data_IF_711121645938
#
_entry.id   IF_711121645938
#
_cell.length_a   1.000
_cell.length_b   1.000
_cell.length_c   1.000
_cell.angle_alpha   90.00
_cell.angle_beta   90.00
_cell.angle_gamma   90.00
#
_symmetry.space_group_name_H-M   'P 1'
#
loop_
_entity.id
_entity.type
_entity.pdbx_description
1 polymer ?
#
# COMPACT_ATOMS: atom_id res chain seq x y z
N UNK A 1 -4.22 8.61 2.31
CA UNK A 1 -3.95 8.20 0.47
C UNK A 1 -5.69 8.28 0.09
N UNK A 2 -6.63 7.76 0.53
CA UNK A 2 -7.00 7.05 -0.83
C UNK A 2 -8.13 8.94 -1.05
N UNK A 3 -8.36 9.80 -0.52
CA UNK A 3 -8.97 11.25 -0.60
C UNK A 3 -7.80 11.64 -1.29
N UNK A 4 -6.69 11.72 -1.55
CA UNK A 4 -5.61 12.85 -2.57
C UNK A 4 -5.91 11.92 -4.38
N UNK A 5 -6.51 13.46 -4.53
CA UNK A 5 -6.15 13.45 -6.08
C UNK A 5 -5.47 12.98 -7.08
N UNK A 6 -4.40 13.79 -6.85
CA UNK A 6 -2.73 13.67 -7.21
C UNK A 6 -1.90 12.62 -7.02
N UNK A 7 -2.00 11.37 -8.04
CA UNK A 7 -0.94 10.07 -8.48
C UNK A 7 0.30 10.05 -7.67
N UNK A 8 1.06 11.38 -8.31
CA UNK A 8 2.36 11.88 -7.61
C UNK A 8 2.63 12.10 -6.31
N UNK A 9 1.55 12.94 -5.70
CA UNK A 9 1.46 13.42 -4.63
C UNK A 9 1.01 11.66 -3.21
N UNK A 10 0.48 10.86 -4.24
CA UNK A 10 -0.32 9.60 -3.32
C UNK A 10 0.82 8.96 -3.34
N UNK A 11 1.78 8.81 -3.88
CA UNK A 11 2.89 7.75 -4.53
C UNK A 11 4.34 8.49 -3.43
N UNK A 12 4.32 9.56 -3.54
CA UNK A 12 5.52 10.66 -2.61
C UNK A 12 4.95 10.84 -1.08
N UNK A 13 3.66 10.61 -0.70
CA UNK A 13 3.07 10.55 0.92
C UNK A 13 3.25 9.10 0.97
N UNK A 14 3.15 7.80 0.24
CA UNK A 14 3.69 6.87 0.53
C UNK A 14 5.07 6.71 1.38
N UNK A 15 6.24 7.39 0.19
CA UNK A 15 7.40 7.26 1.13
C UNK A 15 7.76 8.12 2.07
N UNK A 16 7.17 8.96 2.39
CA UNK A 16 7.10 10.01 3.15
C UNK A 16 6.40 9.35 4.86
N UNK A 17 5.92 8.82 4.50
CA UNK A 17 4.93 7.91 5.47
C UNK A 17 6.21 6.75 6.57
N UNK A 18 6.68 6.12 5.13
CA UNK A 18 7.51 5.14 5.91
C UNK A 18 8.87 6.01 6.47
N UNK A 19 9.19 6.74 5.75
CA UNK A 19 10.38 7.66 6.25
C UNK A 19 10.29 8.17 7.83
N UNK A 20 9.10 8.66 7.59
CA UNK A 20 8.41 9.21 9.30
C UNK A 20 8.18 8.53 10.52
N UNK A 21 7.84 7.20 9.60
CA UNK A 21 7.44 5.85 10.55
C UNK A 21 8.29 5.11 11.55
N UNK A 22 9.47 4.79 10.29
CA UNK A 22 11.48 4.84 11.02
C UNK A 22 11.84 5.37 11.40
N UNK A 23 11.95 6.51 11.31
CA UNK A 23 12.23 7.67 12.31
C UNK A 23 11.84 7.83 13.65
N UNK A 24 10.57 7.79 14.05
CA UNK A 24 9.87 7.45 15.08
C UNK A 24 10.03 6.45 15.45
N UNK A 25 9.65 5.30 15.16
CA UNK A 25 10.10 3.99 15.94
C UNK A 25 11.60 4.02 16.08
N UNK A 26 12.86 4.13 15.49
CA UNK A 26 14.03 4.23 15.44
C UNK A 26 13.84 5.41 17.23
N UNK A 27 13.72 6.81 16.94
CA UNK A 27 14.09 7.37 17.81
C UNK A 27 13.33 6.92 19.32
N UNK A 28 12.61 6.21 19.52
CA UNK A 28 11.28 5.64 20.93
C UNK A 28 12.50 4.50 21.33
N UNK A 29 12.64 3.61 20.25
CA UNK A 29 13.91 2.32 20.63
C UNK A 29 15.05 3.05 21.02
N UNK A 30 15.20 3.97 20.93
CA UNK A 30 16.64 4.55 21.60
C UNK A 30 16.31 4.84 22.79
N UNK A 31 15.44 6.16 22.81
CA UNK A 31 14.73 6.18 24.30
C UNK A 31 14.36 5.30 25.07
N UNK A 32 13.80 4.00 24.55
CA UNK A 32 13.68 3.05 25.63
C UNK A 32 14.81 2.32 26.14
N UNK A 33 15.52 1.92 25.04
CA UNK A 33 16.67 1.37 25.45
C UNK A 33 17.33 2.69 26.70
N UNK A 34 17.94 3.59 26.51
CA UNK A 34 18.55 4.51 27.29
C UNK A 34 17.54 4.65 28.78
N UNK A 35 16.44 4.42 28.69
CA UNK A 35 16.23 4.53 29.90
C UNK A 35 15.44 2.44 31.19
N UNK A 36 16.14 1.84 30.27
CA UNK A 36 16.17 0.45 31.02
C UNK A 36 16.74 0.09 32.09
N UNK A 37 17.83 0.98 32.32
CA UNK A 37 18.32 1.12 33.42
C UNK A 37 17.96 1.75 34.65
N UNK A 38 17.23 2.65 34.18
CA UNK A 38 16.61 3.84 35.30
C UNK A 38 14.87 3.18 35.75
N UNK A 39 14.62 1.70 35.42
CA UNK A 39 12.84 1.95 35.80
C UNK A 39 12.24 1.64 34.28
N UNK A 40 12.89 2.19 33.07
CA UNK A 40 12.10 2.23 32.01
C UNK A 40 11.43 3.34 31.54
N UNK A 41 11.47 3.34 30.19
CA UNK A 41 10.59 4.61 29.63
C UNK A 41 9.06 4.20 29.58
N UNK A 42 7.89 4.87 29.73
CA UNK A 42 6.77 4.07 29.05
C UNK A 42 6.45 5.85 28.53
N UNK A 43 6.24 5.59 27.09
CA UNK A 43 6.03 7.13 26.36
C UNK A 43 5.11 7.07 26.65
N UNK A 44 3.84 8.25 27.03
CA UNK A 44 3.14 8.72 26.92
C UNK A 44 2.93 10.24 26.38
N UNK A 45 1.59 10.94 26.17
CA UNK A 45 1.86 11.98 25.45
C UNK A 45 0.20 12.49 25.94
N UNK A 46 0.63 14.21 26.57
CA UNK A 46 -0.83 14.42 26.61
C UNK A 46 -1.59 14.66 25.74
N UNK A 47 -3.11 14.70 26.05
CA UNK A 47 -4.44 14.57 25.10
C UNK A 47 -3.98 15.62 24.18
N UNK A 48 -3.74 17.07 24.41
CA UNK A 48 -3.39 18.09 23.54
C UNK A 48 -2.31 18.00 22.53
N UNK A 49 -1.72 17.06 21.87
CA UNK A 49 -1.25 16.58 21.07
C UNK A 49 -1.69 15.96 20.25
N UNK A 50 -2.88 14.76 20.42
CA UNK A 50 -4.08 14.14 20.11
C UNK A 50 -5.16 15.17 19.15
N UNK A 51 -5.17 16.35 20.36
CA UNK A 51 -6.35 17.23 19.55
C UNK A 51 -6.14 17.76 18.59
N UNK A 52 -4.59 18.61 18.67
CA UNK A 52 -3.95 18.78 17.18
C UNK A 52 -3.78 17.90 16.32
N UNK A 53 -3.46 16.38 16.91
CA UNK A 53 -2.99 15.80 15.09
C UNK A 53 -4.86 15.58 14.73
N UNK A 54 -5.40 15.41 15.39
CA UNK A 54 -7.04 15.23 15.16
C UNK A 54 -7.75 16.63 13.81
N UNK A 55 -6.78 17.40 14.55
CA UNK A 55 -7.28 18.72 13.46
C UNK A 55 -7.17 18.58 12.27
N UNK A 56 -5.80 18.20 12.07
CA UNK A 56 -5.04 17.94 10.86
C UNK A 56 -5.81 17.40 9.92
N UNK A 57 -6.07 15.70 10.93
CA UNK A 57 -7.49 14.71 10.22
C UNK A 57 -8.43 15.58 9.54
N UNK A 58 -8.55 16.23 10.40
CA UNK A 58 -10.36 17.10 10.30
C UNK A 58 -9.95 17.90 8.71
N UNK A 59 -8.83 18.16 8.50
CA UNK A 59 -8.67 19.18 7.08
C UNK A 59 -9.94 19.07 6.03
N UNK A 60 -10.21 20.42 5.53
CA UNK A 60 -11.43 20.34 4.80
C UNK A 60 -11.25 20.14 3.44
N UNK A 61 -10.13 20.26 3.12
CA UNK A 61 -9.30 19.58 1.41
C UNK A 61 -7.98 19.07 1.47
N UNK A 62 -7.82 18.51 0.45
CA UNK A 62 -6.09 18.23 0.44
C UNK A 62 -5.76 19.14 0.51
N UNK A 63 -5.35 20.56 -0.01
CA UNK A 63 -4.78 21.39 -0.15
C UNK A 63 -4.43 22.02 1.54
N UNK A 64 -5.73 22.08 2.38
CA UNK A 64 -5.53 22.19 3.80
C UNK A 64 -4.84 21.18 4.34
N UNK A 65 -5.06 20.08 4.10
CA UNK A 65 -4.58 18.77 4.95
C UNK A 65 -2.65 18.86 4.27
N UNK A 66 -2.07 19.16 3.10
CA UNK A 66 -0.97 19.29 2.91
C UNK A 66 0.00 20.55 3.54
N UNK A 67 -0.96 21.62 3.66
CA UNK A 67 -0.54 22.50 3.88
C UNK A 67 0.00 22.28 5.75
N UNK A 68 -1.18 21.65 6.37
CA UNK A 68 -0.98 21.44 7.25
C UNK A 68 -0.08 20.39 8.19
N UNK A 69 -0.12 19.16 7.10
CA UNK A 69 1.29 18.59 7.19
C UNK A 69 2.67 18.61 7.50
N UNK A 70 2.76 20.00 6.18
CA UNK A 70 3.92 19.91 5.75
C UNK A 70 4.43 21.74 5.97
N UNK A 71 3.82 22.26 5.60
CA UNK A 71 4.22 23.85 6.62
C UNK A 71 3.84 24.36 7.57
N UNK A 72 2.78 23.63 8.89
CA UNK A 72 2.95 23.45 9.98
C UNK A 72 3.58 22.15 10.83
N UNK A 73 3.19 20.78 10.85
CA UNK A 73 3.18 19.43 11.77
C UNK A 73 4.71 19.68 11.25
N UNK A 74 5.11 19.59 10.13
CA UNK A 74 6.75 19.04 10.09
C UNK A 74 7.77 19.96 10.45
N UNK A 75 7.37 21.47 10.02
CA UNK A 75 8.18 22.50 10.50
C UNK A 75 8.41 22.58 11.73
N UNK A 76 7.26 22.26 12.65
CA UNK A 76 7.21 22.62 14.73
C UNK A 76 8.31 21.23 14.80
N UNK A 77 7.83 20.13 14.25
CA UNK A 77 8.34 18.68 14.16
C UNK A 77 10.48 19.25 14.12
N UNK A 78 10.33 19.93 13.11
CA UNK A 78 11.59 20.31 13.00
C UNK A 78 12.64 21.19 13.71
N UNK A 79 11.57 21.86 14.11
CA UNK A 79 11.94 22.60 15.35
C UNK A 79 12.82 21.95 16.45
N UNK A 80 12.14 21.35 16.90
CA UNK A 80 11.77 20.50 18.57
C UNK A 80 13.18 19.36 18.20
N UNK A 81 13.11 18.58 17.27
CA UNK A 81 14.64 17.88 16.64
C UNK A 81 15.94 19.27 16.78
N UNK A 82 15.98 19.79 16.40
CA UNK A 82 16.88 21.31 16.42
C UNK A 82 17.15 21.57 17.97
N UNK A 83 16.19 21.68 18.85
CA UNK A 83 16.01 21.78 19.92
C UNK A 83 16.83 21.07 21.08
N UNK A 84 16.05 19.72 20.56
CA UNK A 84 16.71 18.48 21.04
C UNK A 84 18.13 18.36 20.72
N UNK A 85 18.49 18.50 19.04
CA UNK A 85 19.95 18.38 19.13
C UNK A 85 20.86 19.84 19.63
N UNK A 86 20.40 20.94 20.30
CA UNK A 86 21.32 22.14 20.94
C UNK A 86 21.58 21.26 22.14
N UNK A 87 20.94 20.51 22.71
CA UNK A 87 20.78 20.29 24.28
C UNK A 87 22.05 18.48 24.76
N UNK A 88 22.49 18.08 23.24
CA UNK A 88 22.91 17.49 23.46
C UNK A 88 24.41 16.89 23.47
N UNK A 89 25.28 15.95 23.90
CA UNK A 89 26.97 16.50 23.79
C UNK A 89 27.46 15.90 22.40
N UNK A 90 28.49 16.35 22.19
CA UNK A 90 28.57 15.98 20.84
C UNK A 90 29.68 14.77 20.48
N UNK A 91 29.87 13.84 22.17
CA UNK A 91 30.73 12.65 21.92
C UNK A 91 29.99 12.00 22.88
N UNK A 92 29.23 12.15 23.83
CA UNK A 92 28.59 11.37 24.67
C UNK A 92 27.33 10.70 24.34
N UNK A 93 26.45 11.42 23.31
CA UNK A 93 25.06 11.45 22.54
C UNK A 93 25.06 11.33 21.16
N UNK A 94 26.51 10.67 20.72
CA UNK A 94 26.97 10.64 19.15
C UNK A 94 25.65 9.71 18.41
N UNK A 95 25.34 8.25 18.96
CA UNK A 95 24.15 7.42 18.69
C UNK A 95 23.04 8.19 18.51
N UNK A 96 22.36 9.07 19.88
CA UNK A 96 20.99 9.90 19.37
C UNK A 96 21.22 11.18 18.55
N UNK A 97 22.23 11.55 18.47
CA UNK A 97 22.20 12.72 17.88
C UNK A 97 22.26 11.82 16.21
N UNK A 98 22.88 10.88 15.61
CA UNK A 98 22.85 10.65 14.23
C UNK A 98 21.69 10.30 13.83
N UNK A 99 20.64 9.44 14.77
CA UNK A 99 19.30 9.57 14.74
C UNK A 99 18.48 10.80 14.82
N UNK A 100 18.93 11.74 15.24
CA UNK A 100 18.26 12.97 15.44
C UNK A 100 18.40 13.98 14.19
N UNK A 101 19.68 13.79 13.34
CA UNK A 101 20.11 13.95 12.21
C UNK A 101 19.34 13.80 11.45
N UNK A 102 19.60 12.39 11.44
CA UNK A 102 18.67 11.45 10.20
C UNK A 102 17.40 12.07 10.24
N UNK A 103 16.33 11.88 11.25
CA UNK A 103 15.36 12.89 11.51
C UNK A 103 15.14 14.03 10.85
N UNK A 104 16.15 14.61 11.38
CA UNK A 104 16.25 16.38 10.47
C UNK A 104 16.24 16.55 9.28
N UNK A 105 17.20 15.20 8.33
CA UNK A 105 17.41 15.80 7.38
C UNK A 105 16.35 15.08 6.53
N UNK A 106 15.44 14.35 6.89
CA UNK A 106 14.16 13.81 6.62
C UNK A 106 12.72 14.87 6.39
N UNK A 107 12.73 15.18 7.72
CA UNK A 107 12.00 16.57 7.75
C UNK A 107 12.34 17.62 6.53
N UNK A 108 13.46 17.90 6.70
CA UNK A 108 13.89 19.13 5.72
C UNK A 108 13.70 18.90 4.19
N UNK A 109 13.76 17.32 3.68
CA UNK A 109 13.51 16.74 2.23
C UNK A 109 11.83 17.08 2.13
N UNK A 110 11.09 16.52 3.32
CA UNK A 110 9.70 16.81 3.17
C UNK A 110 8.87 18.12 3.58
N UNK A 111 9.87 19.27 3.80
CA UNK A 111 9.17 20.55 3.66
C UNK A 111 9.61 21.25 2.46
N UNK A 112 10.63 20.61 1.93
CA UNK A 112 11.66 21.49 0.59
C UNK A 112 10.59 20.76 -0.77
N UNK A 113 10.38 18.99 -0.57
CA UNK A 113 8.98 18.42 -1.53
C UNK A 113 7.96 19.47 -1.46
N UNK A 114 7.64 19.95 -0.35
CA UNK A 114 6.12 20.71 -0.46
C UNK A 114 5.90 21.72 -0.89
N UNK A 115 7.29 22.78 -0.51
CA UNK A 115 8.05 24.09 -0.91
C UNK A 115 7.63 24.47 -2.50
N UNK A 116 7.79 23.21 -3.01
CA UNK A 116 8.15 23.06 -4.51
C UNK A 116 6.94 22.67 -4.89
N UNK A 117 5.67 22.47 -4.42
CA UNK A 117 4.63 21.95 -5.38
C UNK A 117 3.64 23.85 -5.38
N UNK A 118 4.24 24.64 -4.67
CA UNK A 118 3.29 26.09 -4.81
C UNK A 118 1.95 26.18 -4.37
N UNK A 119 1.74 25.12 -3.56
CA UNK A 119 0.15 24.73 -3.39
C UNK A 119 -0.23 26.56 -2.38
N UNK A 120 -1.41 26.41 -3.05
CA UNK A 120 -2.32 27.80 -1.73
C UNK A 120 -2.22 27.37 -0.47
N UNK A 121 -1.73 28.42 0.49
CA UNK A 121 -1.68 27.98 2.30
C UNK A 121 -3.15 27.75 2.88
N UNK A 122 -3.08 27.57 3.84
CA UNK A 122 -4.36 27.20 4.39
C UNK A 122 -5.30 28.68 4.97
N UNK A 123 -6.26 28.25 4.74
CA UNK A 123 -7.12 29.97 5.72
C UNK A 123 -6.77 30.21 7.00
N UNK A 124 -6.83 31.34 7.00
CA UNK A 124 -6.29 32.64 8.14
C UNK A 124 -6.90 31.26 9.38
N UNK A 125 -7.99 31.26 9.36
CA UNK A 125 -8.86 30.50 10.21
C UNK A 125 -7.91 29.22 11.35
N UNK A 126 -8.29 28.16 9.99
CA UNK A 126 -7.52 27.49 10.45
C UNK A 126 -6.22 27.36 10.71
N UNK A 127 -4.94 28.17 10.20
CA UNK A 127 -3.91 28.28 10.64
C UNK A 127 -4.13 28.71 12.10
N UNK A 128 -5.15 29.72 13.18
CA UNK A 128 -5.10 29.80 14.09
C UNK A 128 -5.38 29.25 14.83
N UNK A 129 -6.35 28.21 14.28
CA UNK A 129 -6.55 26.86 15.30
C UNK A 129 -5.77 25.87 15.64
N UNK A 130 -4.65 25.75 14.14
CA UNK A 130 -3.53 24.77 14.28
C UNK A 130 -2.58 25.32 15.63
N UNK A 131 -2.29 26.64 15.53
CA UNK A 131 -1.17 27.36 16.42
C UNK A 131 -2.26 26.89 17.93
N UNK A 132 -2.89 27.56 17.82
CA UNK A 132 -3.55 27.79 19.50
C UNK A 132 -3.81 26.22 20.14
N UNK A 133 -4.21 24.88 19.28
CA UNK A 133 -3.69 23.59 19.43
C UNK A 133 -2.61 23.26 19.51
N UNK A 134 -1.36 23.99 18.94
CA UNK A 134 -0.06 23.74 19.11
C UNK A 134 0.68 23.91 20.34
N UNK A 135 0.41 25.53 20.79
CA UNK A 135 0.38 25.74 22.17
C UNK A 135 -0.43 25.59 23.30
N UNK A 136 -0.90 24.38 23.57
CA UNK A 136 -2.23 23.94 24.29
C UNK A 136 -1.48 22.47 24.06
N UNK A 137 -0.70 21.89 23.24
CA UNK A 137 -0.05 20.75 23.15
C UNK A 137 0.02 19.99 24.26
N UNK A 138 0.57 20.50 25.65
CA UNK A 138 1.58 19.97 26.66
C UNK A 138 0.36 19.64 27.69
N UNK A 139 -0.91 20.43 27.46
CA UNK A 139 -2.03 20.18 28.65
C UNK A 139 -3.08 18.70 28.55
N UNK A 140 -3.70 18.69 29.29
CA UNK A 140 -4.35 17.67 29.51
C UNK A 140 -3.77 16.35 30.27
N UNK A 141 -4.66 14.85 30.19
CA UNK A 141 -4.17 13.66 30.44
C UNK A 141 -3.13 13.06 30.30
N UNK A 142 -2.18 12.04 30.19
CA UNK A 142 -0.94 11.72 29.64
C UNK A 142 -1.63 10.79 29.16
N UNK A 143 -1.53 10.57 27.75
CA UNK A 143 -2.55 8.75 27.37
C UNK A 143 -1.23 8.30 26.80
N UNK A 144 -1.29 6.75 26.74
CA UNK A 144 -0.18 6.12 26.57
C UNK A 144 -0.21 6.27 24.94
N UNK A 145 1.07 5.83 24.64
CA UNK A 145 1.00 5.90 22.78
C UNK A 145 0.48 4.89 21.86
N UNK A 146 0.54 3.74 22.50
CA UNK A 146 -0.21 2.80 22.09
C UNK A 146 -1.76 3.14 22.37
N UNK A 147 -2.89 3.64 22.64
CA UNK A 147 -3.54 4.29 22.79
C UNK A 147 -4.01 5.61 21.87
N UNK A 148 -2.99 6.36 21.44
CA UNK A 148 -2.67 7.95 20.67
C UNK A 148 -3.34 7.42 19.44
N UNK A 149 -3.51 6.21 18.88
CA UNK A 149 -4.39 6.28 17.65
C UNK A 149 -5.71 6.57 17.95
N UNK A 150 -6.95 7.25 17.01
CA UNK A 150 -8.35 7.37 16.98
C UNK A 150 -8.92 6.71 15.92
N UNK A 151 -10.27 6.14 15.76
CA UNK A 151 -10.41 5.34 14.72
C UNK A 151 -10.88 6.71 13.57
N UNK A 152 -11.32 6.52 12.73
CA UNK A 152 -11.51 7.09 11.09
C UNK A 152 -12.61 8.14 11.39
N UNK A 153 -12.67 9.23 11.04
CA UNK A 153 -13.90 10.37 10.91
C UNK A 153 -14.42 9.25 10.09
N UNK A 154 -14.07 9.10 9.00
CA UNK A 154 -14.73 8.15 7.92
C UNK A 154 -14.12 7.43 6.96
N UNK A 155 -14.94 6.58 6.42
CA UNK A 155 -14.30 4.98 5.71
C UNK A 155 -14.60 5.63 4.19
N UNK A 156 -13.24 5.59 3.24
CA UNK A 156 -13.51 6.04 1.65
C UNK A 156 -13.48 4.83 1.06
N UNK A 157 -14.86 4.96 0.58
CA UNK A 157 -15.57 4.04 0.03
C UNK A 157 -15.16 3.83 -1.30
N UNK A 158 -14.32 4.87 -1.87
CA UNK A 158 -13.59 4.83 -3.48
C UNK A 158 -12.33 5.99 -3.33
N UNK A 159 -11.07 5.66 -4.05
CA UNK A 159 -10.07 6.24 -4.04
C UNK A 159 -10.12 7.27 -5.06
N UNK A 160 -9.91 8.22 -4.80
CA UNK A 160 -9.89 9.96 -5.59
C UNK A 160 -8.75 9.56 -6.91
N UNK A 161 -9.20 9.72 -7.91
CA UNK A 161 -8.16 10.19 -9.54
C UNK A 161 -8.61 11.42 -10.31
N UNK A 162 -7.10 12.14 -10.82
CA UNK A 162 -7.52 12.92 -11.62
C UNK A 162 -8.91 12.96 -12.30
N UNK A 163 -9.76 14.09 -12.49
CA UNK A 163 -11.07 14.02 -13.35
C UNK A 163 -11.15 14.05 -14.85
N UNK A 164 -9.85 13.85 -15.55
CA UNK A 164 -9.29 13.70 -17.10
C UNK A 164 -9.41 12.01 -16.88
N UNK A 165 -8.90 11.49 -15.88
CA UNK A 165 -8.91 9.89 -16.23
C UNK A 165 -10.27 9.30 -16.68
N UNK A 166 -10.18 8.38 -17.37
CA UNK A 166 -10.99 7.64 -17.75
C UNK A 166 -11.32 6.27 -16.78
N UNK A 167 -12.29 5.61 -16.57
CA UNK A 167 -12.16 4.45 -16.06
C UNK A 167 -12.44 3.18 -16.72
N UNK A 168 -12.03 2.33 -16.06
CA UNK A 168 -12.58 1.23 -17.13
C UNK A 168 -13.88 0.07 -16.36
N UNK A 169 -14.27 0.02 -17.56
CA UNK A 169 -16.24 -0.50 -17.21
C UNK A 169 -15.85 -1.88 -15.69
N UNK A 170 -16.50 -1.86 -14.95
CA UNK A 170 -16.64 -2.53 -14.04
C UNK A 170 -16.81 -4.36 -15.12
N UNK A 171 -15.94 -5.07 -14.09
CA UNK A 171 -16.43 -6.27 -14.75
C UNK A 171 -15.85 -6.63 -16.19
N UNK A 172 -15.74 -5.97 -16.81
CA UNK A 172 -14.61 -6.24 -18.28
C UNK A 172 -13.25 -6.67 -18.15
N UNK A 173 -12.79 -7.43 -18.93
CA UNK A 173 -11.51 -7.81 -18.70
C UNK A 173 -10.23 -6.46 -18.70
N UNK A 174 -9.55 -7.07 -17.60
CA UNK A 174 -8.07 -5.31 -17.73
C UNK A 174 -7.71 -5.33 -19.05
N UNK A 175 -7.21 -6.56 -19.67
CA UNK A 175 -5.92 -6.52 -20.92
C UNK A 175 -6.87 -6.73 -22.28
N UNK A 176 -6.32 -6.23 -23.20
CA UNK A 176 -6.94 -6.78 -24.44
C UNK A 176 -5.81 -6.75 -25.53
N UNK A 177 -4.58 -6.71 -24.97
CA UNK A 177 -3.11 -6.46 -25.38
C UNK A 177 -3.18 -7.77 -26.89
N UNK A 178 -3.04 -7.10 -27.99
CA UNK A 178 -2.91 -8.19 -29.76
C UNK A 178 -1.43 -8.33 -29.21
N UNK A 179 -1.70 -9.63 -29.10
CA UNK A 179 -0.30 -10.65 -28.38
C UNK A 179 0.74 -10.26 -29.70
N UNK A 180 0.31 -10.07 -31.15
CA UNK A 180 1.34 -9.57 -32.33
C UNK A 180 2.40 -8.88 -31.89
N UNK A 181 2.08 -7.57 -30.86
CA UNK A 181 2.42 -6.08 -30.84
C UNK A 181 3.32 -6.60 -29.66
N UNK A 182 4.13 -7.16 -29.19
CA UNK A 182 4.89 -6.85 -27.69
C UNK A 182 5.27 -5.48 -27.36
N UNK A 183 5.24 -4.58 -27.82
CA UNK A 183 5.59 -3.17 -27.53
C UNK A 183 4.51 -2.87 -26.49
N UNK A 184 3.04 -2.91 -27.52
CA UNK A 184 1.72 -2.60 -27.12
C UNK A 184 1.24 -3.45 -25.43
N UNK A 185 1.46 -4.90 -25.84
CA UNK A 185 1.25 -5.32 -24.58
C UNK A 185 1.97 -5.45 -23.59
N UNK A 186 3.46 -4.74 -23.36
CA UNK A 186 3.90 -5.04 -22.51
C UNK A 186 3.47 -3.39 -22.01
N UNK A 187 2.98 -2.28 -22.85
CA UNK A 187 2.80 -0.90 -22.36
C UNK A 187 1.28 -1.50 -21.38
N UNK A 188 0.47 -2.24 -22.31
CA UNK A 188 -1.18 -2.78 -21.06
C UNK A 188 -0.72 -2.99 -19.90
N UNK A 189 0.17 -3.89 -19.91
CA UNK A 189 0.68 -4.76 -18.80
C UNK A 189 1.31 -3.97 -17.94
N UNK A 190 2.42 -2.89 -17.80
CA UNK A 190 2.23 -1.73 -17.03
C UNK A 190 1.60 -0.92 -17.04
N UNK A 191 0.67 -0.47 -17.76
CA UNK A 191 -0.41 0.27 -17.57
C UNK A 191 -1.36 -0.43 -15.97
N UNK A 192 -1.77 -1.94 -16.34
CA UNK A 192 -2.41 -1.99 -15.41
C UNK A 192 -1.65 -2.64 -14.04
N UNK A 193 -0.30 -2.84 -14.22
CA UNK A 193 0.54 -3.06 -12.66
C UNK A 193 0.62 -1.61 -12.24
N UNK A 194 0.37 -0.31 -12.33
CA UNK A 194 0.40 0.55 -12.24
C UNK A 194 -1.27 1.07 -11.77
N UNK A 195 -2.31 0.29 -11.96
CA UNK A 195 -3.56 0.45 -11.21
C UNK A 195 -3.42 -0.45 -10.29
N UNK A 196 -2.78 -1.77 -9.94
CA UNK A 196 -2.78 -2.18 -8.89
C UNK A 196 -1.29 -1.92 -8.15
N UNK A 197 -0.54 -1.10 -7.99
CA UNK A 197 0.41 -0.31 -6.93
C UNK A 197 -0.16 0.22 -5.85
N UNK A 198 -1.16 1.82 -6.99
CA UNK A 198 -1.41 2.56 -6.66
C UNK A 198 -2.90 2.33 -5.34
N UNK A 199 -3.49 1.33 -6.21
CA UNK A 199 -4.58 0.97 -5.63
C UNK A 199 -4.15 -0.29 -4.45
N UNK A 200 -2.99 -0.89 -4.18
CA UNK A 200 -2.79 -1.63 -3.04
C UNK A 200 -2.25 -0.79 -1.71
N UNK A 201 -1.41 0.53 -2.38
CA UNK A 201 -0.75 1.34 -1.44
C UNK A 201 -2.15 2.28 -0.64
N UNK A 202 -3.21 2.44 -1.26
CA UNK A 202 -4.25 3.09 -0.45
C UNK A 202 -4.98 1.76 0.05
N UNK A 203 -5.13 0.94 0.03
CA UNK A 203 -5.42 -0.17 0.50
C UNK A 203 -4.98 -0.46 1.79
N UNK A 204 -3.82 -0.75 1.69
CA UNK A 204 -2.68 -0.67 2.88
C UNK A 204 -3.07 0.46 4.17
N UNK A 205 -2.73 1.69 3.79
CA UNK A 205 -3.17 2.81 4.17
C UNK A 205 -4.20 2.94 5.12
N UNK A 206 -5.54 2.10 4.08
CA UNK A 206 -6.73 1.85 5.17
C UNK A 206 -6.79 0.71 6.01
N UNK A 207 -5.65 -0.81 5.88
CA UNK A 207 -5.58 -1.59 6.98
C UNK A 207 -4.82 -0.95 7.87
N UNK A 208 -4.44 0.36 7.93
CA UNK A 208 -3.60 1.11 9.07
C UNK A 208 -4.50 2.04 9.82
N UNK A 209 -4.94 2.63 9.04
CA UNK A 209 -5.86 3.85 9.39
C UNK A 209 -7.44 3.41 10.01
N UNK A 210 -7.55 2.36 9.74
CA UNK A 210 -8.95 2.13 9.88
C UNK A 210 -9.01 1.27 11.80
N UNK A 211 -7.72 0.33 11.62
CA UNK A 211 -7.61 -0.37 13.26
C UNK A 211 -6.15 0.13 13.84
N UNK A 212 -6.62 1.72 14.47
CA UNK A 212 -5.65 2.21 15.48
C UNK A 212 -5.59 1.05 16.77
N UNK A 213 -6.33 0.07 17.24
CA UNK A 213 -6.47 -0.85 18.24
C UNK A 213 -4.86 -1.69 17.86
N UNK A 214 -4.93 -2.16 16.55
CA UNK A 214 -3.15 -2.54 16.37
C UNK A 214 -1.92 -2.48 16.85
N UNK A 215 -1.26 -3.00 16.93
CA UNK A 215 -0.29 -2.94 17.32
C UNK A 215 1.30 -1.88 16.56
N UNK A 216 1.89 -1.21 17.21
CA UNK A 216 2.54 -0.01 16.54
C UNK A 216 3.27 -0.79 15.40
N UNK A 217 4.00 -2.31 15.24
CA UNK A 217 4.76 -2.84 14.65
C UNK A 217 3.70 -3.40 13.33
N UNK A 218 2.33 -3.11 13.38
CA UNK A 218 1.55 -3.83 12.21
C UNK A 218 1.41 -2.46 11.84
N UNK A 219 1.47 -1.19 12.26
CA UNK A 219 1.26 0.29 11.31
C UNK A 219 3.13 0.37 10.53
N UNK A 220 3.93 -0.08 11.26
CA UNK A 220 5.02 0.11 10.62
C UNK A 220 5.39 -1.54 9.68
N UNK A 221 4.47 -2.11 9.63
CA UNK A 221 4.51 -3.27 8.37
C UNK A 221 3.68 -2.67 7.19
N UNK A 222 2.74 -1.51 7.48
CA UNK A 222 1.42 -0.79 6.48
C UNK A 222 1.97 -0.26 6.42
N UNK A 223 3.07 0.56 6.64
CA UNK A 223 3.71 2.04 6.09
C UNK A 223 4.93 1.37 5.15
N UNK A 224 5.72 0.49 5.75
CA UNK A 224 6.67 -0.13 4.52
C UNK A 224 6.20 -1.11 3.24
N UNK A 225 5.10 -2.00 3.45
CA UNK A 225 4.26 -1.95 2.22
C UNK A 225 3.89 -0.60 1.14
N UNK A 226 2.85 0.36 1.97
CA UNK A 226 2.60 1.68 1.12
C UNK A 226 4.31 2.19 0.28
N UNK A 227 5.36 1.92 1.08
CA UNK A 227 6.32 2.57 0.75
C UNK A 227 6.87 1.75 -0.67
N UNK A 228 7.36 0.20 -0.64
CA UNK A 228 6.99 -0.58 -1.87
C UNK A 228 6.49 -0.74 -2.76
N UNK A 229 4.90 -0.62 -2.73
CA UNK A 229 3.98 -0.18 -3.82
C UNK A 229 3.92 1.46 -4.45
N UNK A 230 4.65 2.11 -3.66
CA UNK A 230 4.85 4.04 -4.18
C UNK A 230 6.09 3.44 -5.12
N UNK A 231 6.79 2.92 -4.79
CA UNK A 231 8.29 2.65 -5.76
C UNK A 231 8.24 2.09 -6.89
N UNK A 232 7.13 0.60 -6.73
CA UNK A 232 6.39 -0.25 -7.62
C UNK A 232 6.01 0.37 -8.74
N UNK A 233 4.54 1.33 -8.09
CA UNK A 233 3.91 2.40 -9.02
C UNK A 233 5.02 3.14 -9.47
N UNK A 234 5.86 3.84 -9.31
CA UNK A 234 7.10 4.49 -10.00
C UNK A 234 7.52 3.95 -11.02
N UNK A 235 8.41 2.66 -10.64
CA UNK A 235 8.82 1.90 -11.61
C UNK A 235 7.87 1.32 -13.02
N UNK A 236 6.64 1.10 -12.24
CA UNK A 236 5.82 0.43 -13.87
C UNK A 236 5.57 2.10 -14.65
N UNK A 237 5.24 2.84 -13.76
CA UNK A 237 4.90 4.28 -14.84
C UNK A 237 6.27 4.52 -15.67
N UNK A 238 7.65 4.76 -14.82
CA UNK A 238 9.01 4.60 -15.86
C UNK A 238 9.09 3.58 -16.87
N UNK A 239 8.60 2.30 -17.04
CA UNK A 239 8.79 1.58 -17.67
C UNK A 239 7.89 1.48 -18.61
N UNK A 240 6.65 2.04 -18.43
CA UNK A 240 5.68 2.37 -19.23
C UNK A 240 5.92 3.22 -20.10
N UNK A 241 6.55 4.68 -20.03
CA UNK A 241 7.31 5.66 -20.66
C UNK A 241 8.62 5.20 -21.27
N UNK A 242 9.02 4.07 -21.03
CA UNK A 242 10.05 3.85 -21.69
C UNK A 242 9.58 3.29 -23.02
N UNK A 243 8.82 2.61 -22.71
CA UNK A 243 7.80 1.87 -23.98
C UNK A 243 6.58 2.92 -24.82
N UNK A 244 6.95 3.84 -24.55
CA UNK A 244 6.60 5.32 -25.39
C UNK A 244 4.48 5.35 -24.94
N UNK A 245 4.04 4.42 -23.74
CA UNK A 245 3.27 4.93 -23.18
C UNK A 245 2.79 6.21 -21.96
N UNK A 246 1.87 6.38 -21.70
CA UNK A 246 1.57 7.40 -20.89
C UNK A 246 0.32 6.59 -19.86
N UNK A 247 0.54 6.82 -18.55
CA UNK A 247 0.15 6.64 -17.88
C UNK A 247 -1.60 7.25 -17.72
N UNK A 248 -2.91 6.45 -17.72
CA UNK A 248 -3.76 7.22 -18.07
C UNK A 248 -4.48 7.52 -19.74
N UNK A 249 -3.46 6.73 -20.32
CA UNK A 249 -3.64 7.19 -21.80
C UNK A 249 -5.26 5.64 -22.30
N UNK A 250 -4.67 4.67 -21.12
CA UNK A 250 -6.04 3.57 -21.27
C UNK A 250 -6.66 4.00 -20.12
N UNK A 251 -7.72 2.95 -19.82
CA UNK A 251 -8.82 3.45 -18.92
C UNK A 251 -8.35 2.62 -17.72
N UNK A 252 -8.15 3.75 -16.69
CA UNK A 252 -7.70 2.97 -15.45
C UNK A 252 -8.57 1.87 -14.30
N UNK A 253 -8.20 1.24 -13.55
CA UNK A 253 -8.71 0.39 -12.69
C UNK A 253 -8.39 0.69 -11.27
N UNK A 254 -9.99 0.75 -10.57
CA UNK A 254 -9.97 0.41 -8.89
C UNK A 254 -10.12 -0.37 -8.57
N UNK A 255 -9.88 -1.41 -9.27
CA UNK A 255 -10.20 -2.93 -9.34
C UNK A 255 -10.38 -3.30 -7.70
N UNK A 256 -8.59 -3.59 -7.05
CA UNK A 256 -8.00 -4.15 -6.29
C UNK A 256 -8.89 -2.86 -4.38
N UNK A 257 -8.81 -1.60 -4.94
CA UNK A 257 -9.34 -1.37 -3.62
C UNK A 257 -11.08 -1.33 -3.75
N UNK A 258 -11.87 -1.42 -4.96
CA UNK A 258 -13.07 -1.44 -4.51
C UNK A 258 -13.59 -2.42 -4.36
N UNK A 259 -13.05 -3.88 -4.80
CA UNK A 259 -13.66 -4.90 -4.68
C UNK A 259 -12.94 -5.99 -2.79
N UNK A 260 -11.82 -4.92 -2.33
CA UNK A 260 -11.24 -5.14 -0.44
C UNK A 260 -11.98 -4.07 -0.37
N UNK A 261 -12.69 -2.96 -0.59
CA UNK A 261 -13.54 -2.09 0.22
C UNK A 261 -13.83 -2.36 1.38
N UNK A 262 -14.95 -3.75 1.08
CA UNK A 262 -15.99 -4.21 2.21
C UNK A 262 -15.98 -5.62 1.67
N UNK A 263 -16.20 -6.50 2.61
CA UNK A 263 -17.26 -7.82 2.61
C UNK A 263 -18.35 -8.04 3.19
N UNK A 264 -19.12 -8.27 2.62
CA UNK A 264 -20.56 -8.32 3.25
C UNK A 264 -20.62 -9.38 4.29
N UNK A 265 -20.15 -10.18 4.40
CA UNK A 265 -20.17 -11.17 5.86
C UNK A 265 -19.94 -10.47 6.80
N UNK A 266 -18.67 -9.31 7.04
CA UNK A 266 -17.92 -8.66 7.91
C UNK A 266 -18.67 -7.18 8.18
N UNK A 267 -18.65 -7.22 9.99
CA UNK A 267 -18.82 -5.74 10.06
C UNK A 267 -18.14 -4.85 9.44
N UNK A 268 -18.81 -3.73 9.21
CA UNK A 268 -17.86 -2.62 8.73
C UNK A 268 -16.46 -1.78 9.63
N UNK A 269 -15.51 -2.00 9.38
CA UNK A 269 -14.27 -1.75 10.23
C UNK A 269 -13.59 -2.79 11.37
N UNK A 270 -14.86 -3.87 11.45
CA UNK A 270 -14.21 -4.97 12.32
C UNK A 270 -12.86 -5.55 12.10
N UNK A 271 -12.20 -6.08 12.68
CA UNK A 271 -10.96 -7.04 13.19
C UNK A 271 -11.17 -8.17 12.36
N UNK A 272 -12.06 -8.99 11.35
CA UNK A 272 -12.51 -10.13 10.55
C UNK A 272 -12.56 -8.99 9.33
N UNK A 273 -13.24 -7.99 8.86
CA UNK A 273 -12.70 -7.47 7.82
C UNK A 273 -11.38 -7.30 7.57
N UNK A 274 -10.98 -6.72 8.30
CA UNK A 274 -9.32 -6.41 8.42
C UNK A 274 -8.76 -7.67 8.23
N UNK A 275 -9.16 -8.86 8.43
CA UNK A 275 -8.43 -10.34 8.69
C UNK A 275 -8.72 -10.61 6.81
N UNK A 276 -9.69 -10.70 6.59
CA UNK A 276 -9.99 -10.85 5.11
C UNK A 276 -9.52 -10.19 3.96
N UNK A 277 -9.22 -8.71 3.97
CA UNK A 277 -8.22 -8.33 3.11
C UNK A 277 -6.95 -8.87 3.27
N UNK A 278 -6.11 -8.62 4.41
CA UNK A 278 -4.82 -9.69 4.72
C UNK A 278 -4.97 -10.87 4.26
N UNK A 279 -5.82 -11.57 3.79
CA UNK A 279 -6.10 -13.09 3.63
C UNK A 279 -5.81 -12.98 2.03
N UNK A 280 -6.57 -12.17 1.56
CA UNK A 280 -7.21 -11.90 0.08
C UNK A 280 -5.70 -11.17 -0.62
N UNK A 281 -5.98 -9.69 0.04
CA UNK A 281 -4.72 -9.33 -0.77
C UNK A 281 -2.95 -9.51 -0.56
N UNK A 282 -2.70 -10.07 0.44
CA UNK A 282 -1.27 -10.64 1.12
C UNK A 282 -0.82 -11.85 0.76
N UNK A 283 -1.84 -12.85 1.23
CA UNK A 283 -1.61 -14.14 1.10
C UNK A 283 -2.19 -14.97 -0.01
N UNK A 284 -2.99 -14.00 -0.69
CA UNK A 284 -3.46 -14.88 -2.15
C UNK A 284 -2.66 -14.23 -3.10
N UNK A 285 -3.41 -13.21 -2.94
CA UNK A 285 -3.28 -12.33 -4.65
C UNK A 285 -1.76 -11.58 -4.53
N UNK A 286 -0.54 -11.38 -3.69
CA UNK A 286 0.65 -10.86 -3.59
C UNK A 286 1.56 -12.56 -3.66
N UNK A 287 0.51 -13.08 -3.38
CA UNK A 287 1.85 -14.57 -3.26
C UNK A 287 1.47 -15.63 -4.47
N UNK A 288 0.11 -15.01 -5.34
CA UNK A 288 0.30 -15.49 -6.82
C UNK A 288 0.94 -14.59 -7.63
N UNK A 289 1.37 -13.72 -7.58
CA UNK A 289 2.01 -12.33 -7.88
C UNK A 289 3.99 -13.44 -8.18
N UNK A 290 4.09 -13.54 -6.44
CA UNK A 290 5.04 -14.79 -6.56
C UNK A 290 5.61 -15.11 -7.84
N UNK A 291 4.39 -16.01 -7.92
CA UNK A 291 4.39 -17.10 -8.90
C UNK A 291 4.20 -16.71 -10.56
N UNK A 292 3.47 -15.79 -10.92
CA UNK A 292 3.11 -15.29 -12.23
C UNK A 292 4.44 -14.60 -12.70
N UNK A 293 5.41 -14.01 -11.69
CA UNK A 293 6.16 -13.11 -12.14
C UNK A 293 7.27 -13.93 -12.45
N UNK A 294 7.54 -15.21 -12.41
CA UNK A 294 8.05 -15.97 -12.87
C UNK A 294 8.10 -16.34 -14.27
N UNK A 295 6.89 -16.46 -14.73
CA UNK A 295 6.43 -16.84 -16.09
C UNK A 295 6.77 -15.51 -16.70
N UNK A 296 6.60 -14.67 -16.51
CA UNK A 296 6.35 -13.07 -16.97
C UNK A 296 7.91 -13.31 -17.43
N UNK A 297 8.68 -12.82 -15.97
CA UNK A 297 10.42 -12.59 -16.47
C UNK A 297 11.24 -13.86 -17.41
N UNK A 298 10.22 -15.26 -17.46
CA UNK A 298 10.87 -15.66 -18.60
C UNK A 298 10.44 -15.27 -19.73
N UNK A 299 8.89 -14.89 -20.04
CA UNK A 299 8.34 -14.75 -21.58
C UNK A 299 9.33 -13.35 -21.79
N UNK A 300 9.77 -12.32 -20.65
CA UNK A 300 10.61 -11.44 -21.27
C UNK A 300 11.77 -11.03 -21.66
N UNK A 301 12.26 -12.10 -20.97
CA UNK A 301 13.72 -12.77 -21.36
C UNK A 301 13.83 -13.30 -22.62
N UNK A 302 12.71 -14.15 -23.43
CA UNK A 302 12.63 -14.54 -24.49
C UNK A 302 12.44 -13.40 -25.33
N UNK A 303 11.50 -12.37 -24.91
CA UNK A 303 11.55 -11.13 -25.99
C UNK A 303 12.94 -10.18 -25.99
N UNK A 304 14.05 -10.64 -24.96
CA UNK A 304 15.30 -10.06 -25.05
C UNK A 304 14.91 -8.40 -24.02
N UNK A 305 13.90 -8.38 -23.58
CA UNK A 305 13.54 -7.40 -22.69
C UNK A 305 14.06 -7.30 -21.54
N UNK A 306 15.45 -7.01 -21.14
CA UNK A 306 16.00 -7.39 -20.16
C UNK A 306 15.86 -6.26 -18.92
N UNK A 307 15.36 -5.07 -19.80
CA UNK A 307 15.50 -4.23 -18.85
C UNK A 307 13.44 -4.47 -17.74
N UNK A 308 12.80 -4.99 -18.80
CA UNK A 308 11.54 -5.46 -18.07
C UNK A 308 11.69 -6.32 -17.32
N UNK A 309 12.80 -7.39 -17.23
CA UNK A 309 12.74 -8.89 -16.17
C UNK A 309 13.50 -8.52 -15.10
N UNK A 310 14.39 -6.74 -15.55
CA UNK A 310 15.02 -6.38 -13.72
C UNK A 310 13.49 -5.60 -13.19
N UNK A 311 13.34 -5.03 -13.39
CA UNK A 311 11.95 -4.48 -12.72
C UNK A 311 10.99 -5.32 -12.16
N UNK A 312 10.63 -6.06 -13.15
CA UNK A 312 9.92 -7.62 -12.36
C UNK A 312 10.88 -8.21 -11.40
N UNK A 313 11.86 -8.65 -11.55
CA UNK A 313 12.46 -9.43 -10.39
C UNK A 313 12.65 -8.65 -9.09
N UNK A 314 12.96 -6.88 -9.55
CA UNK A 314 12.49 -6.36 -7.98
C UNK A 314 11.76 -6.21 -7.68
N UNK A 315 10.19 -5.79 -8.44
CA UNK A 315 8.85 -5.96 -7.73
C UNK A 315 8.90 -7.20 -6.89
N UNK A 316 8.90 -8.49 -7.58
CA UNK A 316 9.07 -10.06 -7.04
C UNK A 316 9.68 -9.80 -5.85
N UNK A 317 11.04 -9.30 -5.71
CA UNK A 317 11.73 -9.44 -4.17
C UNK A 317 10.87 -9.02 -3.15
N UNK A 318 10.49 -8.02 -3.19
CA UNK A 318 9.59 -6.86 -2.00
C UNK A 318 8.56 -7.72 -1.82
N UNK A 319 8.01 -8.45 -2.91
CA UNK A 319 6.82 -9.06 -2.63
C UNK A 319 6.89 -10.41 -1.23
N UNK A 320 8.09 -10.58 -1.76
CA UNK A 320 8.20 -11.89 -0.26
C UNK A 320 7.73 -10.99 1.33
N UNK A 321 8.18 -9.79 1.13
CA UNK A 321 8.05 -8.89 2.29
C UNK A 321 6.34 -8.56 2.61
N UNK A 322 5.65 -8.28 1.65
CA UNK A 322 4.02 -8.28 1.71
C UNK A 322 3.45 -9.98 2.07
N UNK A 323 3.45 -10.88 1.30
CA UNK A 323 3.40 -12.31 1.80
C UNK A 323 3.73 -12.36 3.46
N UNK A 324 4.65 -12.24 3.59
CA UNK A 324 5.05 -12.52 5.19
C UNK A 324 4.59 -11.69 5.97
N UNK A 325 3.97 -10.69 5.96
CA UNK A 325 3.44 -9.21 6.60
C UNK A 325 1.94 -9.68 6.81
N UNK A 326 1.43 -10.39 5.47
CA UNK A 326 0.11 -10.86 5.45
C UNK A 326 0.11 -12.22 6.28
N UNK A 327 0.68 -13.11 6.26
CA UNK A 327 0.99 -14.70 7.04
C UNK A 327 0.99 -14.20 8.61
N UNK A 328 2.05 -13.09 9.05
CA UNK A 328 1.98 -12.88 10.34
C UNK A 328 0.66 -12.17 10.97
N UNK A 329 0.22 -11.23 10.32
CA UNK A 329 -1.22 -10.41 10.91
C UNK A 329 -2.57 -11.06 10.69
N UNK A 330 -2.57 -12.12 9.79
CA UNK A 330 -3.58 -12.93 9.35
C UNK A 330 -3.74 -13.80 10.69
N UNK A 331 -2.13 -14.42 10.80
CA UNK A 331 -2.23 -15.15 12.54
C UNK A 331 -2.27 -14.53 13.67
N UNK A 332 -1.96 -13.30 13.54
CA UNK A 332 -2.29 -12.59 14.47
C UNK A 332 -3.70 -12.16 15.17
N UNK A 333 -4.22 -12.10 14.29
CA UNK A 333 -5.75 -11.52 14.39
C UNK A 333 -6.67 -13.07 14.22
N UNK A 334 -5.99 -14.41 13.97
CA UNK A 334 -6.57 -15.36 14.61
C UNK A 334 -5.88 -15.94 16.00
N UNK A 335 -5.30 -15.08 16.90
CA UNK A 335 -4.92 -15.35 18.23
C UNK A 335 -3.54 -16.52 18.03
N UNK A 336 -2.59 -16.76 16.71
CA UNK A 336 -1.61 -17.49 16.85
C UNK A 336 -2.35 -18.76 15.96
N UNK A 337 -3.56 -18.87 15.85
CA UNK A 337 -3.78 -19.85 15.03
C UNK A 337 -3.88 -20.04 13.50
N UNK A 338 -3.25 -20.96 13.04
CA UNK A 338 -2.48 -20.55 11.42
C UNK A 338 -3.73 -21.38 10.94
N UNK A 339 -4.34 -22.25 11.03
CA UNK A 339 -4.98 -23.15 10.68
C UNK A 339 -6.56 -22.60 10.93
N UNK A 340 -7.08 -21.58 11.82
CA UNK A 340 -8.25 -20.77 10.92
C UNK A 340 -7.70 -19.49 10.41
N UNK A 341 -6.52 -18.78 10.41
CA UNK A 341 -6.27 -18.42 9.15
C UNK A 341 -6.50 -18.80 8.04
N UNK A 342 -5.76 -19.96 7.96
CA UNK A 342 -6.74 -20.74 6.57
C UNK A 342 -7.77 -21.16 6.64
N UNK A 343 -8.89 -21.52 7.54
CA UNK A 343 -10.31 -21.28 7.03
C UNK A 343 -10.72 -20.46 6.91
N UNK A 344 -10.34 -19.01 7.64
CA UNK A 344 -10.63 -17.82 6.75
C UNK A 344 -10.76 -17.44 5.55
N UNK A 345 -9.53 -17.69 5.29
CA UNK A 345 -8.59 -17.66 3.85
C UNK A 345 -9.70 -18.40 2.89
N UNK A 346 -10.04 -19.24 2.91
CA UNK A 346 -11.07 -20.07 2.45
C UNK A 346 -12.36 -19.94 2.07
N UNK A 347 -13.11 -19.21 3.40
CA UNK A 347 -14.31 -18.68 3.43
C UNK A 347 -14.06 -17.38 2.93
N UNK A 348 -13.40 -16.33 2.32
CA UNK A 348 -12.95 -15.17 2.11
C UNK A 348 -12.90 -15.10 0.43
N UNK A 349 -11.79 -16.42 0.24
CA UNK A 349 -11.68 -16.58 -1.32
C UNK A 349 -13.26 -17.12 -1.73
N UNK A 350 -13.64 -18.30 -1.03
CA UNK A 350 -15.36 -18.41 -1.76
C UNK A 350 -16.23 -17.10 -1.99
N UNK A 351 -16.30 -16.33 -1.03
CA UNK A 351 -16.94 -15.55 -0.97
C UNK A 351 -16.93 -14.66 -1.99
N UNK A 352 -15.23 -13.89 -2.09
CA UNK A 352 -14.80 -13.62 -3.19
C UNK A 352 -14.89 -13.71 -5.10
N UNK A 353 -14.96 -15.16 -5.04
CA UNK A 353 -14.77 -15.88 -6.48
C UNK A 353 -17.00 -15.74 -6.71
N UNK A 354 -17.37 -15.80 -5.81
CA UNK A 354 -18.84 -15.36 -6.15
C UNK A 354 -19.16 -13.76 -6.52
N UNK A 355 -18.01 -12.89 -5.78
CA UNK A 355 -18.73 -11.33 -6.05
C UNK A 355 -18.15 -11.07 -7.57
N UNK A 356 -16.53 -11.98 -7.85
CA UNK A 356 -16.46 -11.88 -9.42
C UNK A 356 -17.19 -12.10 -10.01
N UNK A 357 -17.84 -13.19 -10.14
CA UNK A 357 -18.94 -14.07 -10.98
C UNK A 357 -20.32 -12.91 -11.47
N UNK A 358 -20.45 -12.68 -9.57
CA UNK A 358 -22.13 -12.03 -10.20
C UNK A 358 -21.41 -10.54 -10.73
N UNK A 359 -20.35 -9.84 -10.56
CA UNK A 359 -19.86 -8.53 -11.24
C UNK A 359 -19.76 -8.89 -12.67
N UNK A 360 -19.02 -9.80 -12.89
CA UNK A 360 -18.74 -10.39 -14.45
C UNK A 360 -20.15 -10.71 -15.38
N UNK A 361 -21.30 -11.63 -14.40
CA UNK A 361 -22.35 -11.79 -14.83
C UNK A 361 -23.11 -10.11 -15.54
N UNK A 362 -23.02 -9.33 -14.15
CA UNK A 362 -23.57 -7.85 -14.36
C UNK A 362 -23.12 -7.35 -15.96
N UNK A 363 -21.72 -7.55 -15.88
CA UNK A 363 -21.30 -6.29 -16.91
C UNK A 363 -21.83 -7.42 -18.47
N UNK A 364 -21.69 -8.83 -18.70
CA UNK A 364 -22.00 -9.63 -19.85
C UNK A 364 -23.40 -9.18 -20.26
N UNK A 365 -23.98 -8.75 -19.20
CA UNK A 365 -25.75 -8.34 -19.12
C UNK A 365 -25.74 -7.04 -19.96
N UNK A 366 -25.40 -5.97 -19.44
CA UNK A 366 -24.92 -4.75 -19.59
C UNK A 366 -24.24 -4.40 -20.67
N UNK A 367 -23.32 -5.13 -21.22
CA UNK A 367 -22.38 -4.87 -22.74
C UNK A 367 -22.30 -6.17 -23.42
N UNK A 368 -23.23 -6.68 -23.83
CA UNK A 368 -23.14 -7.54 -24.71
C UNK A 368 -22.21 -7.69 -25.70
N UNK A 369 -22.69 -6.84 -27.00
CA UNK A 369 -21.12 -6.91 -27.61
C UNK A 369 -19.89 -6.68 -27.15
N UNK A 370 -19.42 -5.68 -26.02
CA UNK A 370 -18.09 -5.83 -25.99
C UNK A 370 -17.63 -7.03 -24.73
N UNK A 371 -18.51 -7.62 -24.62
CA UNK A 371 -18.49 -9.16 -23.81
C UNK A 371 -18.32 -10.44 -25.04
N UNK A 372 -18.96 -10.20 -26.29
CA UNK A 372 -18.52 -10.89 -27.30
C UNK A 372 -16.94 -10.85 -28.08
N UNK A 373 -16.50 -9.47 -28.06
CA UNK A 373 -15.14 -9.05 -28.29
C UNK A 373 -14.44 -9.70 -27.34
N UNK A 374 -14.36 -10.24 -26.27
CA UNK A 374 -13.62 -10.32 -25.51
C UNK A 374 -13.60 -11.80 -25.22
N UNK A 375 -14.81 -12.31 -25.35
CA UNK A 375 -15.10 -13.69 -25.74
C UNK A 375 -14.08 -14.07 -26.90
N UNK A 376 -13.72 -13.50 -28.30
CA UNK A 376 -13.47 -13.67 -29.40
C UNK A 376 -11.95 -13.38 -28.81
N UNK A 377 -11.46 -12.42 -28.53
CA UNK A 377 -9.90 -12.05 -28.28
C UNK A 377 -9.49 -13.55 -27.09
N UNK A 378 -9.92 -14.07 -26.58
CA UNK A 378 -9.82 -14.78 -25.79
C UNK A 378 -9.62 -16.06 -26.30
N UNK A 379 -10.38 -16.43 -27.55
CA UNK A 379 -9.87 -17.50 -28.46
C UNK A 379 -9.00 -17.68 -28.89
N UNK A 380 -8.51 -16.24 -29.50
CA UNK A 380 -7.58 -15.72 -30.68
C UNK A 380 -6.20 -16.02 -29.60
N UNK A 381 -6.35 -15.42 -28.36
CA UNK A 381 -5.08 -15.79 -27.54
C UNK A 381 -4.87 -17.27 -27.15
N UNK A 382 -5.86 -18.08 -26.83
CA UNK A 382 -5.25 -19.39 -26.73
C UNK A 382 -5.01 -20.28 -27.75
N UNK A 383 -5.40 -19.95 -29.02
CA UNK A 383 -5.13 -20.54 -30.22
C UNK A 383 -3.38 -19.94 -30.53
N UNK A 384 -3.30 -18.76 -30.21
CA UNK A 384 -2.17 -18.11 -30.67
C UNK A 384 -0.70 -18.58 -29.75
N UNK A 385 -1.05 -17.77 -28.45
CA UNK A 385 -0.08 -17.53 -27.89
C UNK A 385 0.61 -19.24 -26.82
N UNK A 386 -0.02 -20.11 -26.66
CA UNK A 386 0.98 -21.31 -26.57
C UNK A 386 2.22 -21.69 -27.47
N UNK A 387 1.65 -21.51 -28.95
CA UNK A 387 2.48 -21.48 -29.81
C UNK A 387 3.88 -21.21 -29.91
N UNK A 388 3.65 -19.83 -29.36
CA UNK A 388 4.53 -18.93 -29.43
C UNK A 388 5.58 -19.25 -28.21
N UNK A 389 5.62 -19.54 -27.35
CA UNK A 389 6.85 -19.64 -26.73
C UNK A 389 7.24 -21.47 -26.91
N UNK A 390 8.83 -21.64 -26.54
CA UNK A 390 9.13 -23.33 -26.44
C UNK A 390 9.13 -23.83 -25.64
N UNK A 391 8.07 -23.77 -24.15
CA UNK A 391 8.17 -23.67 -23.22
C UNK A 391 6.79 -23.32 -22.52
N UNK A 392 5.94 -24.17 -21.19
CA UNK A 392 4.92 -24.25 -20.85
C UNK A 392 4.78 -22.80 -20.70
N UNK A 393 3.32 -21.96 -20.42
CA UNK A 393 2.94 -21.34 -19.83
C UNK A 393 2.51 -21.62 -18.54
N UNK A 394 2.46 -22.73 -18.07
CA UNK A 394 1.66 -22.90 -16.87
C UNK A 394 2.48 -22.19 -15.64
N UNK A 395 1.41 -21.38 -14.79
CA UNK A 395 2.50 -20.88 -13.22
C UNK A 395 2.21 -22.16 -12.81
N UNK A 396 3.53 -22.11 -11.93
CA UNK A 396 3.74 -23.24 -10.98
C UNK A 396 4.12 -22.90 -9.49
N UNK A 397 4.00 -22.93 -8.69
CA UNK A 397 4.05 -22.41 -7.39
C UNK A 397 5.79 -22.24 -7.41
N UNK A 398 5.98 -20.79 -7.09
CA UNK A 398 7.02 -20.81 -6.73
C UNK A 398 7.57 -20.93 -4.86
N UNK A 399 7.99 -22.50 -4.97
CA UNK A 399 7.63 -22.71 -3.33
C UNK A 399 9.23 -21.75 -2.79
N UNK A 400 10.56 -21.51 -3.73
CA UNK A 400 11.34 -21.23 -3.02
C UNK A 400 10.67 -19.62 -2.17
N UNK A 401 10.19 -18.54 -2.96
CA UNK A 401 9.75 -17.32 -2.34
C UNK A 401 8.78 -17.48 -1.42
N UNK A 402 7.80 -18.28 -1.34
CA UNK A 402 6.39 -18.83 -0.78
C UNK A 402 7.12 -18.75 0.76
N UNK A 403 8.32 -19.93 0.24
CA UNK A 403 8.77 -20.26 1.72
C UNK A 403 9.65 -19.36 2.75
N UNK A 404 9.80 -18.68 1.57
CA UNK A 404 10.90 -17.33 2.52
C UNK A 404 9.97 -16.40 3.17
N UNK A 405 8.86 -16.10 2.34
CA UNK A 405 7.64 -15.95 2.90
C UNK A 405 6.91 -16.19 3.84
N UNK A 406 7.24 -17.10 4.65
CA UNK A 406 6.99 -18.17 5.63
C UNK A 406 5.55 -18.55 5.69
N UNK A 407 5.02 -18.90 4.29
CA UNK A 407 3.85 -20.20 4.16
C UNK A 407 4.39 -21.54 3.99
N UNK A 408 3.61 -22.38 4.94
CA UNK A 408 4.02 -23.84 4.35
C UNK A 408 3.31 -24.71 3.56
N UNK A 409 3.22 -26.20 3.62
CA UNK A 409 2.95 -26.88 2.65
C UNK A 409 1.49 -26.79 2.28
N UNK A 410 0.77 -26.56 3.19
CA UNK A 410 -0.62 -26.38 3.31
C UNK A 410 -1.37 -24.95 3.08
N UNK A 411 -0.62 -24.10 2.64
CA UNK A 411 -1.04 -22.95 2.53
C UNK A 411 -0.48 -22.78 0.67
N UNK A 412 0.29 -23.74 0.61
CA UNK A 412 0.93 -23.96 -0.97
C UNK A 412 -0.59 -25.10 -1.47
N UNK A 413 -0.86 -26.04 -1.04
CA UNK A 413 -2.12 -26.85 -0.94
C UNK A 413 -3.05 -26.38 -1.31
N UNK A 414 -3.25 -25.59 -0.79
CA UNK A 414 -4.93 -24.43 -1.06
C UNK A 414 -4.84 -24.06 -2.26
N UNK A 415 -4.00 -23.24 -3.23
CA UNK A 415 -4.18 -22.33 -4.16
C UNK A 415 -3.80 -23.49 -5.28
N UNK A 416 -3.25 -24.62 -5.02
CA UNK A 416 -3.58 -25.82 -5.88
C UNK A 416 -4.69 -26.62 -6.36
N UNK A 417 -5.05 -26.47 -5.44
CA UNK A 417 -6.71 -27.34 -4.92
C UNK A 417 -7.39 -26.29 -5.87
N UNK A 418 -7.52 -25.15 -5.53
CA UNK A 418 -8.09 -24.01 -6.58
C UNK A 418 -8.10 -23.45 -7.56
N UNK A 419 -7.03 -24.24 -7.87
CA UNK A 419 -6.34 -24.55 -9.76
C UNK A 419 -5.44 -22.91 -10.33
N UNK A 420 -4.89 -22.34 -9.40
CA UNK A 420 -4.53 -21.27 -9.95
C UNK A 420 -2.81 -21.41 -10.36
N UNK A 421 -2.51 -22.60 -9.55
CA UNK A 421 -1.01 -22.80 -9.91
C UNK A 421 -0.80 -24.50 -9.62
N UNK A 422 -0.05 -24.72 -10.51
CA UNK A 422 0.52 -26.25 -10.35
C UNK A 422 1.68 -26.19 -9.56
N UNK A 423 1.83 -27.78 -8.69
CA UNK A 423 2.61 -28.09 -8.07
C UNK A 423 4.24 -27.75 -7.97
#
# INVERSE_FOLDING_TARGET
MPKIVGIDTTLTLGRFQYASMQNASTLRNTTQSLSLPIGGFRLSLPEGWRNYACAIDRSASEPILLWSLFADLKRRAKGLVVDVLGGTDPVLDTNIREQLETALRSLETQIAWYEAQHLTGAPEEHARVLQALWEAREAGAPTDVSEWLWAPIDRVPRPSRPGHMRFATRGALSSRAIYEDEVEHTRQMFHGMTDEEITTLELFARCSYEHPDMPEEFHAAMARQMFDESRHAQACINTLEDFGGTYGDLPISTGVYDFHYHHAPCEPGSKRELLWRLLLRSTFEEALSLDGFVLQIKKRAFYGQEQVTRVLGAIMSDEIFHVRSGVRWSTYLCNGDRRRAREEREQAHAFDLEQLEKIRREFVMANPEQALEELAFMRMRDAVVPKRFPFSLDISINRAARKAAGMDDEDMAQVVEWGYAKP
#
